data_IF_746570979737
#
_entry.id   IF_746570979737
#
_cell.length_a   1.000
_cell.length_b   1.000
_cell.length_c   1.000
_cell.angle_alpha   90.00
_cell.angle_beta   90.00
_cell.angle_gamma   90.00
#
_symmetry.space_group_name_H-M   'P 1'
#
loop_
_entity.id
_entity.type
_entity.pdbx_description
1 polymer ?
#
# COMPACT_ATOMS: atom_id res chain seq x y z
N UNK A 1 15.08 -17.21 -5.64
CA UNK A 1 13.74 -16.61 -5.53
C UNK A 1 12.59 -17.56 -5.73
N UNK A 2 12.04 -18.66 -5.08
CA UNK A 2 11.10 -19.51 -4.62
C UNK A 2 9.69 -18.47 -4.86
N UNK A 3 9.64 -17.55 -4.12
CA UNK A 3 8.01 -16.51 -4.67
C UNK A 3 7.75 -16.22 -5.64
N UNK A 4 8.42 -16.46 -6.41
CA UNK A 4 7.70 -16.15 -8.05
C UNK A 4 7.20 -17.46 -9.14
N UNK A 5 7.37 -18.48 -8.49
CA UNK A 5 7.02 -19.61 -8.41
C UNK A 5 5.85 -20.21 -7.80
N UNK A 6 5.46 -20.02 -6.93
CA UNK A 6 4.61 -20.24 -6.04
C UNK A 6 3.24 -19.06 -6.08
N UNK A 7 3.38 -18.19 -7.11
CA UNK A 7 2.34 -17.61 -7.11
C UNK A 7 0.97 -18.11 -7.69
N UNK A 8 -0.27 -17.60 -7.46
CA UNK A 8 -1.32 -18.55 -8.37
C UNK A 8 -1.59 -18.52 -9.71
N UNK A 9 -0.59 -17.57 -10.38
CA UNK A 9 -0.90 -16.84 -11.68
C UNK A 9 -0.60 -18.40 -12.85
N UNK A 10 -1.54 -18.10 -13.66
CA UNK A 10 -1.40 -19.23 -14.37
C UNK A 10 -0.99 -19.14 -16.21
N UNK A 11 -0.23 -18.09 -15.93
CA UNK A 11 0.45 -17.11 -17.15
C UNK A 11 1.82 -17.24 -17.24
N UNK A 12 2.58 -17.69 -18.53
CA UNK A 12 3.70 -18.14 -18.68
C UNK A 12 4.59 -16.39 -18.23
N UNK A 13 5.52 -16.57 -18.13
CA UNK A 13 6.25 -15.18 -18.02
C UNK A 13 7.30 -14.82 -19.00
N UNK A 14 7.29 -13.88 -19.43
CA UNK A 14 8.06 -13.28 -20.43
C UNK A 14 9.47 -13.99 -20.27
N UNK A 15 10.13 -13.50 -19.10
CA UNK A 15 12.08 -13.71 -18.88
C UNK A 15 11.86 -13.67 -16.95
N UNK A 16 11.38 -14.12 -15.89
CA UNK A 16 11.36 -14.81 -14.82
C UNK A 16 12.80 -14.65 -14.21
N UNK A 17 13.80 -14.76 -15.09
CA UNK A 17 15.39 -15.02 -14.53
C UNK A 17 16.10 -13.58 -14.79
N UNK A 18 15.66 -12.57 -16.05
CA UNK A 18 15.72 -11.47 -15.46
C UNK A 18 14.91 -10.53 -15.00
N UNK A 19 14.21 -10.78 -14.32
CA UNK A 19 12.96 -10.17 -13.51
C UNK A 19 13.63 -10.49 -11.98
N UNK A 20 14.41 -11.53 -11.51
CA UNK A 20 14.31 -11.79 -10.35
C UNK A 20 16.23 -10.95 -10.55
N UNK A 21 16.34 -11.08 -11.73
CA UNK A 21 18.06 -10.25 -11.32
C UNK A 21 17.52 -8.42 -11.36
N UNK A 22 16.53 -7.67 -11.80
CA UNK A 22 16.28 -6.48 -11.95
C UNK A 22 16.39 -6.65 -10.07
N UNK A 23 15.33 -7.39 -9.86
CA UNK A 23 14.76 -7.18 -8.23
C UNK A 23 16.00 -7.32 -7.17
N UNK A 24 17.24 -8.23 -7.51
CA UNK A 24 18.25 -8.61 -6.77
C UNK A 24 19.39 -7.24 -6.66
N UNK A 25 19.23 -6.79 -7.54
CA UNK A 25 20.22 -5.67 -8.40
C UNK A 25 19.57 -4.66 -7.27
N UNK A 26 18.47 -4.50 -7.74
CA UNK A 26 17.38 -3.16 -6.90
C UNK A 26 17.95 -3.29 -5.15
N UNK A 27 17.54 -4.59 -4.98
CA UNK A 27 17.94 -4.62 -3.18
C UNK A 27 19.24 -4.57 -2.65
N UNK A 28 20.26 -5.16 -3.88
CA UNK A 28 22.09 -4.81 -3.20
C UNK A 28 22.09 -3.36 -3.73
N UNK A 29 21.43 -3.07 -4.40
CA UNK A 29 21.61 -1.23 -4.35
C UNK A 29 21.10 -0.52 -3.00
N UNK A 30 19.96 -0.78 -2.34
CA UNK A 30 19.11 -0.07 -1.39
C UNK A 30 20.19 -0.33 0.03
N UNK A 31 20.29 -2.00 -0.01
CA UNK A 31 20.64 -2.20 0.92
C UNK A 31 22.06 -2.60 1.02
N UNK A 32 23.15 -2.75 0.23
CA UNK A 32 24.32 -2.87 0.74
C UNK A 32 24.56 -5.04 0.34
N UNK A 33 25.78 -5.18 0.18
CA UNK A 33 26.16 -6.35 -0.68
C UNK A 33 26.12 -7.20 0.93
N UNK A 34 26.51 -6.56 1.95
CA UNK A 34 26.96 -7.16 3.29
C UNK A 34 25.50 -7.32 3.68
N UNK A 35 24.83 -6.54 3.91
CA UNK A 35 23.54 -6.50 4.58
C UNK A 35 22.10 -7.60 3.99
N UNK A 36 22.17 -7.90 2.51
CA UNK A 36 21.69 -8.55 1.83
C UNK A 36 21.27 -9.80 2.66
N UNK A 37 22.74 -10.62 3.13
CA UNK A 37 22.37 -12.12 3.07
C UNK A 37 20.83 -11.64 4.81
N UNK A 38 21.35 -10.92 5.20
CA UNK A 38 20.75 -11.03 6.73
C UNK A 38 19.00 -10.42 6.83
N UNK A 39 19.08 -10.49 5.40
CA UNK A 39 17.52 -9.48 5.40
C UNK A 39 16.39 -10.96 4.58
N UNK A 40 15.34 -10.74 5.28
CA UNK A 40 14.34 -12.11 5.22
C UNK A 40 13.01 -11.24 4.29
N UNK A 41 12.59 -11.99 3.33
CA UNK A 41 11.60 -10.93 2.78
C UNK A 41 9.82 -11.68 3.11
N UNK A 42 8.89 -11.41 3.93
CA UNK A 42 7.86 -12.17 4.25
C UNK A 42 6.81 -11.52 3.06
N UNK A 43 6.33 -12.07 2.12
CA UNK A 43 4.87 -12.27 1.42
C UNK A 43 3.40 -12.32 1.79
N UNK A 44 2.96 -11.39 1.62
CA UNK A 44 1.45 -11.80 1.46
C UNK A 44 1.03 -13.11 0.83
N UNK A 45 -0.14 -13.89 1.26
CA UNK A 45 -0.35 -15.06 0.62
C UNK A 45 -1.35 -14.92 -0.50
N UNK A 46 -1.89 -13.46 -0.53
CA UNK A 46 -2.73 -13.16 -1.45
C UNK A 46 -2.29 -11.74 -1.80
N UNK A 47 -2.28 -11.89 -3.44
CA UNK A 47 -2.42 -10.82 -4.53
C UNK A 47 -2.92 -9.72 -4.28
N UNK A 48 -2.70 -8.42 -4.17
CA UNK A 48 -3.76 -7.31 -4.64
C UNK A 48 -4.12 -6.84 -5.95
N UNK A 49 -5.21 -7.01 -6.23
CA UNK A 49 -5.18 -6.04 -7.83
C UNK A 49 -5.70 -5.18 -7.84
N UNK A 50 -5.45 -4.47 -8.61
CA UNK A 50 -6.05 -3.41 -9.22
C UNK A 50 -5.65 -2.64 -10.82
N UNK A 51 -6.85 -2.30 -11.40
CA UNK A 51 -6.65 -2.28 -12.61
C UNK A 51 -5.87 -3.37 -13.68
N UNK A 52 -4.66 -2.59 -14.25
CA UNK A 52 -4.43 -3.90 -15.17
C UNK A 52 -3.13 -4.79 -14.89
N UNK A 53 -2.54 -4.44 -13.24
CA UNK A 53 -1.50 -4.94 -12.19
C UNK A 53 -2.08 -5.85 -11.14
N UNK A 54 -1.43 -6.62 -11.00
CA UNK A 54 -1.33 -7.63 -9.65
C UNK A 54 -0.28 -7.72 -9.05
N UNK A 55 -0.27 -7.20 -7.98
CA UNK A 55 0.59 -6.56 -6.84
C UNK A 55 0.59 -7.56 -5.70
N UNK A 56 2.60 -8.11 -5.51
CA UNK A 56 2.78 -8.68 -4.63
C UNK A 56 3.16 -7.60 -3.61
N UNK A 57 2.96 -8.06 -2.20
CA UNK A 57 2.45 -6.90 -1.30
C UNK A 57 3.87 -7.75 -0.07
N UNK A 58 4.91 -7.49 0.13
CA UNK A 58 5.32 -8.02 1.50
C UNK A 58 6.31 -6.90 1.96
N UNK A 59 6.96 -7.31 2.79
CA UNK A 59 7.84 -6.99 3.90
C UNK A 59 9.38 -7.32 3.98
N UNK A 60 10.35 -6.49 3.72
CA UNK A 60 11.50 -6.84 4.10
C UNK A 60 11.90 -6.68 5.32
N UNK A 61 12.48 -7.34 6.13
CA UNK A 61 13.22 -7.04 7.61
C UNK A 61 14.23 -7.08 7.25
N UNK A 62 14.85 -6.49 7.98
CA UNK A 62 16.65 -5.82 8.03
C UNK A 62 17.04 -5.66 9.01
N UNK A 63 17.99 -5.55 9.46
CA UNK A 63 18.70 -5.63 10.75
C UNK A 63 18.24 -4.42 11.27
N UNK A 64 18.07 -3.03 10.68
CA UNK A 64 17.59 -1.96 10.93
C UNK A 64 16.26 -1.47 11.05
N UNK A 65 15.08 -2.16 10.57
CA UNK A 65 13.91 -2.23 10.60
C UNK A 65 13.13 -2.88 9.91
N UNK A 66 12.05 -2.56 9.21
CA UNK A 66 11.12 -3.07 8.38
C UNK A 66 10.63 -2.38 7.05
N UNK A 67 11.19 -2.69 6.06
CA UNK A 67 10.78 -2.08 5.14
C UNK A 67 9.65 -2.53 3.91
N UNK A 68 8.69 -1.95 3.26
CA UNK A 68 8.02 -2.31 2.48
C UNK A 68 8.30 -3.14 1.22
N UNK A 69 8.28 -3.84 0.72
CA UNK A 69 8.82 -5.04 -0.27
C UNK A 69 7.32 -4.87 -1.54
N UNK A 70 7.24 -4.21 -2.59
CA UNK A 70 6.13 -3.85 -3.29
C UNK A 70 6.86 -4.37 -4.62
N UNK A 71 5.80 -5.70 -5.22
CA UNK A 71 6.06 -5.98 -7.13
C UNK A 71 4.81 -5.49 -7.39
N UNK A 72 5.11 -4.71 -8.30
CA UNK A 72 3.63 -4.78 -9.31
C UNK A 72 3.76 -5.99 -10.54
N UNK A 73 3.03 -6.76 -10.28
CA UNK A 73 2.70 -7.94 -12.02
C UNK A 73 2.13 -7.08 -12.70
N UNK A 74 2.92 -7.11 -14.25
CA UNK A 74 1.90 -6.60 -15.60
C UNK A 74 1.95 -7.85 -16.22
N UNK A 75 1.13 -7.77 -17.18
CA UNK A 75 0.87 -8.81 -18.16
C UNK A 75 1.26 -7.54 -19.65
N UNK A 76 1.95 -8.90 -20.47
CA UNK A 76 2.48 -8.26 -21.71
C UNK A 76 1.19 -7.99 -22.64
N UNK A 77 0.80 -7.04 -24.09
CA UNK A 77 0.15 -7.35 -24.79
C UNK A 77 -0.03 -8.79 -25.81
N UNK A 78 0.91 -9.56 -25.33
CA UNK A 78 1.31 -11.33 -26.03
C UNK A 78 0.65 -11.77 -24.77
N UNK A 79 0.33 -11.35 -23.93
CA UNK A 79 -0.33 -11.91 -22.74
C UNK A 79 0.65 -12.62 -21.76
N UNK A 80 1.82 -12.42 -21.70
CA UNK A 80 3.10 -12.68 -20.97
C UNK A 80 3.17 -12.20 -19.41
N UNK A 81 3.34 -12.65 -18.51
CA UNK A 81 4.08 -12.09 -17.12
C UNK A 81 5.23 -11.18 -16.78
N UNK A 82 5.37 -10.42 -16.59
CA UNK A 82 6.79 -9.27 -16.07
C UNK A 82 6.79 -8.66 -14.87
N UNK A 83 7.34 -8.69 -13.71
CA UNK A 83 7.90 -7.78 -12.73
C UNK A 83 8.16 -5.92 -13.53
N UNK A 84 7.48 -5.30 -13.15
CA UNK A 84 7.57 -4.19 -13.68
C UNK A 84 8.53 -2.86 -12.73
N UNK A 85 8.68 -3.18 -11.73
CA UNK A 85 10.05 -2.69 -10.56
C UNK A 85 9.80 -3.12 -9.50
N UNK A 86 10.55 -3.21 -8.46
CA UNK A 86 10.47 -2.99 -6.77
C UNK A 86 10.66 -2.14 -5.85
N UNK A 87 9.52 -1.79 -5.20
CA UNK A 87 9.61 -0.84 -4.11
C UNK A 87 9.91 -0.99 -2.84
N UNK A 88 10.24 -0.37 -2.42
CA UNK A 88 11.53 -0.58 -1.25
C UNK A 88 11.15 0.09 -0.12
N UNK A 89 10.58 1.48 -0.72
CA UNK A 89 10.42 2.74 0.22
C UNK A 89 9.07 3.21 0.67
N UNK A 90 9.00 3.56 2.21
CA UNK A 90 7.65 3.86 2.48
C UNK A 90 6.97 5.04 2.24
N UNK A 91 7.68 5.75 1.74
CA UNK A 91 6.98 6.75 0.42
C UNK A 91 6.39 6.22 -0.73
N UNK A 92 6.84 5.38 -1.32
CA UNK A 92 6.23 4.93 -2.76
C UNK A 92 5.02 3.79 -2.28
N UNK A 93 5.09 3.07 -1.05
CA UNK A 93 4.59 2.57 -0.82
C UNK A 93 2.76 3.28 -0.53
N UNK A 94 3.41 4.54 0.44
CA UNK A 94 2.32 5.63 0.76
C UNK A 94 1.46 5.89 -0.39
N UNK A 95 2.32 6.07 -1.34
CA UNK A 95 1.66 6.50 -3.09
C UNK A 95 0.53 5.37 -3.49
N UNK A 96 1.49 3.93 -3.69
CA UNK A 96 0.47 3.05 -4.08
C UNK A 96 -0.43 2.42 -3.41
N UNK A 97 -0.47 2.98 -2.32
CA UNK A 97 -1.88 2.16 -1.23
C UNK A 97 -2.68 3.76 -1.05
N UNK A 98 -2.37 4.91 -1.76
CA UNK A 98 -2.90 6.31 -1.43
C UNK A 98 -4.72 6.30 -1.90
N UNK A 99 -4.85 7.45 -0.98
CA UNK A 99 -6.62 7.50 -1.40
C UNK A 99 -7.12 8.08 -2.78
N UNK A 100 -6.14 8.94 -3.57
CA UNK A 100 -6.72 9.23 -4.69
C UNK A 100 -6.77 7.95 -5.61
N UNK A 101 -6.20 6.56 -5.63
CA UNK A 101 -6.59 5.33 -6.26
C UNK A 101 -7.53 4.25 -6.04
N UNK A 102 -7.95 3.86 -7.25
CA UNK A 102 -8.72 2.73 -6.62
C UNK A 102 -8.51 1.83 -5.70
N UNK A 103 -9.42 1.61 -4.81
CA UNK A 103 -9.30 0.36 -3.90
C UNK A 103 -8.78 -0.84 -4.44
N UNK A 104 -7.94 -2.07 -4.17
CA UNK A 104 -7.24 -3.38 -3.93
C UNK A 104 -8.73 -4.04 -3.76
N UNK A 105 -8.77 -4.80 -5.21
CA UNK A 105 -9.27 -6.13 -4.66
C UNK A 105 -8.04 -7.21 -4.07
N UNK A 106 -8.34 -7.74 -3.00
CA UNK A 106 -7.46 -8.26 -2.54
C UNK A 106 -8.58 -9.53 -1.69
N UNK A 107 -8.01 -10.78 -1.70
CA UNK A 107 -8.78 -11.92 -0.75
C UNK A 107 -8.47 -11.66 0.74
N UNK A 108 -9.80 -11.38 1.60
CA UNK A 108 -8.99 -10.93 3.26
C UNK A 108 -10.40 -12.09 3.48
N UNK A 109 -10.13 -12.88 4.18
CA UNK A 109 -10.95 -13.48 4.97
C UNK A 109 -10.72 -12.96 6.18
N UNK A 110 -10.32 -12.62 7.24
CA UNK A 110 -9.88 -11.82 8.26
C UNK A 110 -9.78 -10.52 7.74
N UNK A 111 -10.40 -9.07 7.54
CA UNK A 111 -9.80 -8.25 7.05
C UNK A 111 -8.87 -7.37 8.18
N UNK A 112 -9.48 -7.50 9.20
CA UNK A 112 -8.58 -6.47 10.82
C UNK A 112 -6.76 -6.95 10.82
N UNK A 113 -6.95 -8.13 10.40
CA UNK A 113 -5.42 -9.07 10.55
C UNK A 113 -4.67 -8.70 9.06
N UNK A 114 -5.42 -8.59 8.20
CA UNK A 114 -4.72 -7.75 6.89
C UNK A 114 -4.24 -6.12 7.24
N UNK A 115 -4.86 -5.66 8.14
CA UNK A 115 -4.79 -4.17 8.19
C UNK A 115 -3.64 -4.20 9.19
N UNK A 116 -3.82 -4.53 10.11
CA UNK A 116 -2.88 -4.72 11.41
C UNK A 116 -1.39 -5.73 10.70
N UNK A 117 -1.27 -6.46 9.73
CA UNK A 117 -0.15 -6.74 8.92
C UNK A 117 0.62 -5.48 7.95
N UNK A 118 -0.50 -4.90 7.39
CA UNK A 118 -0.51 -3.64 6.43
C UNK A 118 0.36 -2.51 7.65
N UNK A 119 -0.66 -2.02 8.70
CA UNK A 119 -0.02 -1.07 9.36
C UNK A 119 1.75 -0.72 9.19
N UNK A 120 2.42 -1.98 9.75
CA UNK A 120 3.87 -1.87 9.34
C UNK A 120 4.79 -1.38 8.36
N UNK A 121 4.03 -1.56 7.21
CA UNK A 121 4.43 -0.63 5.71
C UNK A 121 4.01 0.27 5.35
N UNK A 122 2.79 0.71 5.86
CA UNK A 122 2.48 1.87 6.01
C UNK A 122 1.87 2.89 7.56
N UNK A 123 3.15 3.09 8.08
CA UNK A 123 3.03 3.50 9.41
C UNK A 123 2.41 5.32 9.37
N UNK A 124 1.75 5.57 8.18
CA UNK A 124 1.76 7.20 8.12
C UNK A 124 0.16 6.73 7.67
N UNK A 125 -0.53 5.86 7.26
CA UNK A 125 -1.81 5.65 7.34
C UNK A 125 -2.69 5.29 8.33
N UNK A 126 -4.02 5.74 8.59
CA UNK A 126 -4.89 5.79 10.05
C UNK A 126 -5.68 4.77 9.14
N UNK A 127 -6.06 3.93 10.83
CA UNK A 127 -6.92 2.60 10.22
C UNK A 127 -7.79 2.55 8.99
N UNK A 128 -8.85 4.25 9.09
CA UNK A 128 -10.16 3.97 7.74
C UNK A 128 -8.92 3.65 6.64
N UNK A 129 -7.78 4.46 6.17
CA UNK A 129 -7.33 4.41 5.08
C UNK A 129 -6.91 3.24 5.09
N UNK A 130 -6.41 2.23 5.92
CA UNK A 130 -5.90 1.00 5.40
C UNK A 130 -7.35 -0.29 5.12
N UNK A 131 -8.28 -0.06 5.47
CA UNK A 131 -9.92 -0.92 5.53
C UNK A 131 -10.10 -0.20 4.01
N UNK A 132 -9.99 1.57 3.16
CA UNK A 132 -10.49 1.63 2.08
C UNK A 132 -9.44 0.75 1.40
N UNK A 133 -8.05 0.92 1.61
CA UNK A 133 -6.79 0.59 0.45
C UNK A 133 -7.53 -0.66 -0.02
N UNK A 134 -7.78 -1.89 0.87
CA UNK A 134 -8.33 -3.07 0.80
C UNK A 134 -9.98 -3.65 0.43
N UNK A 135 -10.33 -2.30 -0.09
CA UNK A 135 -11.92 -1.97 -0.38
C UNK A 135 -12.78 -2.09 0.47
N UNK A 136 -13.05 -2.47 1.80
CA UNK A 136 -13.73 -1.88 3.13
C UNK A 136 -14.64 -0.62 3.49
N UNK A 137 -14.95 0.04 1.90
CA UNK A 137 -15.21 1.57 2.33
C UNK A 137 -16.05 1.68 3.16
N UNK A 138 -17.15 0.69 3.05
CA UNK A 138 -18.61 0.92 4.49
C UNK A 138 -17.53 0.94 5.66
N UNK A 139 -16.91 -0.04 5.96
CA UNK A 139 -15.99 -0.01 7.40
C UNK A 139 -15.15 1.21 7.59
N UNK A 140 -14.35 1.48 6.54
CA UNK A 140 -13.62 2.65 6.49
C UNK A 140 -14.52 3.91 6.79
N UNK A 141 -15.44 4.27 6.47
CA UNK A 141 -16.41 5.19 6.66
C UNK A 141 -16.93 5.60 8.33
N UNK A 142 -17.21 4.01 8.94
CA UNK A 142 -17.33 3.69 10.59
C UNK A 142 -16.04 4.04 10.98
N UNK A 143 -14.88 3.49 10.84
CA UNK A 143 -13.53 4.14 11.49
C UNK A 143 -13.27 6.05 11.16
N UNK A 144 -13.65 6.31 9.91
CA UNK A 144 -13.20 7.49 9.78
C UNK A 144 -13.68 8.62 10.60
N UNK A 145 -15.13 7.93 10.91
CA UNK A 145 -16.19 8.90 11.43
C UNK A 145 -16.03 8.58 13.07
N UNK A 146 -15.17 7.55 14.01
CA UNK A 146 -14.75 6.91 15.11
C UNK A 146 -13.74 8.65 15.39
N UNK A 147 -12.54 8.29 14.56
CA UNK A 147 -11.31 8.82 14.11
C UNK A 147 -11.77 10.15 14.36
N UNK A 148 -12.45 11.29 13.98
CA UNK A 148 -13.13 12.04 13.57
C UNK A 148 -13.89 12.54 14.98
N UNK A 149 -14.52 11.76 15.60
CA UNK A 149 -15.32 11.94 16.99
C UNK A 149 -13.86 12.07 18.14
N UNK A 150 -13.31 11.41 17.84
CA UNK A 150 -12.47 11.37 18.63
C UNK A 150 -11.51 12.77 18.85
N UNK A 151 -11.12 12.94 17.14
CA UNK A 151 -10.50 14.83 17.60
C UNK A 151 -11.09 15.78 17.92
N UNK A 152 -12.75 15.55 17.87
CA UNK A 152 -13.36 16.48 18.32
C UNK A 152 -13.58 16.61 19.69
N UNK A 153 -13.31 15.26 20.43
CA UNK A 153 -13.21 15.39 21.90
C UNK A 153 -12.01 15.96 22.94
N UNK A 154 -11.06 15.68 21.94
CA UNK A 154 -9.84 16.17 21.98
C UNK A 154 -9.06 17.88 21.68
N UNK A 155 -10.10 18.02 20.78
CA UNK A 155 -9.40 19.47 20.25
C UNK A 155 -11.10 20.99 20.71
N UNK A 156 -10.80 22.03 21.03
CA UNK A 156 -11.72 22.86 21.00
C UNK A 156 -11.79 23.33 19.90
N UNK A 157 -11.52 23.73 18.80
CA UNK A 157 -11.53 24.38 17.54
C UNK A 157 -12.74 24.11 16.82
N UNK A 158 -13.08 25.59 16.78
CA UNK A 158 -14.48 25.59 15.58
C UNK A 158 -14.16 25.59 14.28
N UNK A 159 -15.17 25.00 13.52
CA UNK A 159 -15.01 24.73 12.25
C UNK A 159 -15.02 26.35 11.67
N UNK A 160 -14.41 26.25 10.22
CA UNK A 160 -14.05 27.25 9.33
C UNK A 160 -14.11 27.15 8.21
N UNK A 161 -14.56 28.25 7.45
CA UNK A 161 -14.26 27.65 5.77
C UNK A 161 -12.74 27.70 5.19
N UNK A 162 -12.56 26.45 4.55
CA UNK A 162 -11.67 25.63 4.29
C UNK A 162 -10.91 27.05 3.20
N UNK A 163 -9.54 26.69 4.04
CA UNK A 163 -8.66 28.06 3.08
C UNK A 163 -8.71 28.06 1.68
N UNK A 164 -8.59 28.60 0.88
CA UNK A 164 -8.65 28.48 -0.30
C UNK A 164 -9.46 29.76 -1.33
N UNK A 165 -10.06 29.51 -2.51
CA UNK A 165 -11.04 30.42 -3.10
C UNK A 165 -12.18 29.60 -3.10
N UNK A 166 -13.14 30.37 -2.70
CA UNK A 166 -14.69 30.12 -2.51
C UNK A 166 -15.56 29.58 -3.18
N UNK A 167 -15.72 27.93 -3.70
CA UNK A 167 -16.73 27.68 -4.52
C UNK A 167 -17.90 28.32 -4.82
N UNK A 168 -18.78 28.39 -6.00
CA UNK A 168 -19.84 28.64 -6.30
C UNK A 168 -20.93 27.78 -6.19
N UNK A 169 -20.51 26.63 -6.06
CA UNK A 169 -21.36 25.31 -6.23
C UNK A 169 -21.42 24.97 -4.67
N UNK A 170 -20.37 24.18 -3.91
CA UNK A 170 -19.87 23.88 -2.97
C UNK A 170 -19.40 24.30 -1.90
N UNK A 171 -19.85 24.62 -0.47
CA UNK A 171 -19.52 24.60 0.78
C UNK A 171 -18.69 24.31 1.43
N UNK A 172 -17.44 24.27 1.77
CA UNK A 172 -16.56 23.12 2.55
C UNK A 172 -16.35 24.20 3.21
N UNK A 173 -15.91 23.60 4.72
CA UNK A 173 -15.62 23.73 6.04
C UNK A 173 -14.35 22.64 6.45
N UNK A 174 -13.74 22.98 7.59
CA UNK A 174 -12.65 22.04 8.30
C UNK A 174 -12.64 22.51 9.78
N UNK A 175 -11.93 21.93 10.80
CA UNK A 175 -11.24 22.09 11.66
C UNK A 175 -9.60 22.08 11.26
N UNK A 176 -8.87 23.50 11.80
CA UNK A 176 -8.00 24.18 11.39
C UNK A 176 -6.73 23.18 10.86
N UNK A 177 -6.64 22.49 12.25
CA UNK A 177 -5.95 20.69 12.13
C UNK A 177 -6.59 19.49 11.51
N UNK A 178 -7.40 19.29 11.37
CA UNK A 178 -7.68 18.13 10.73
C UNK A 178 -7.75 18.14 10.02
N UNK A 179 -6.72 16.82 9.48
CA UNK A 179 -7.03 16.58 8.11
C UNK A 179 -7.65 15.06 7.91
N UNK A 180 -8.56 15.29 6.93
CA UNK A 180 -9.50 14.01 6.89
C UNK A 180 -8.59 13.02 6.10
N UNK A 181 -8.41 11.71 6.66
CA UNK A 181 -7.46 10.99 5.85
C UNK A 181 -8.61 9.84 4.21
N UNK A 182 -9.01 11.59 3.93
CA UNK A 182 -9.40 11.24 2.33
C UNK A 182 -8.83 12.23 1.24
#
# INVERSE_FOLDING_TARGET
MRILSDLPLRLPWQNKSRDIRYIIAHLTETLGEDALPRCHVQVANELFYRNKAAWLVGKLTTPDGTLPFLLPIHRTDEGELFVDTCLTTTAEASIVFGFARSYFMVYAPLPAALVEWLREILPGKTTAELYMAIGCQKHAKTESYREYLCYLAESDEKFIEAPGIRGMVMLVFTPARFRPGI
#
